data_IF_585027098210
#
_entry.id   IF_585027098210
#
_cell.length_a   1.000
_cell.length_b   1.000
_cell.length_c   1.000
_cell.angle_alpha   90.00
_cell.angle_beta   90.00
_cell.angle_gamma   90.00
#
_symmetry.space_group_name_H-M   'P 1'
#
loop_
_entity.id
_entity.type
_entity.pdbx_description
1 polymer ?
#
# COMPACT_ATOMS: atom_id res chain seq x y z
N UNK A 1 -29.53 -41.36 13.53
CA UNK A 1 -30.90 -40.85 14.55
C UNK A 1 -31.00 -39.18 15.07
N UNK A 2 -31.62 -38.29 14.36
CA UNK A 2 -32.03 -37.02 14.71
C UNK A 2 -30.05 -35.96 15.49
N UNK A 3 -29.31 -35.40 14.53
CA UNK A 3 -30.17 -33.69 14.24
C UNK A 3 -30.25 -32.82 15.26
N UNK A 4 -29.26 -31.89 14.99
CA UNK A 4 -29.49 -30.62 15.36
C UNK A 4 -28.43 -29.51 15.07
N UNK A 5 -28.45 -29.27 14.20
CA UNK A 5 -27.53 -28.30 13.68
C UNK A 5 -26.77 -27.05 14.85
N UNK A 6 -25.81 -26.65 14.07
CA UNK A 6 -25.46 -25.30 14.70
C UNK A 6 -24.92 -24.59 13.35
N UNK A 7 -25.31 -23.98 12.76
CA UNK A 7 -24.37 -23.10 11.54
C UNK A 7 -24.01 -22.09 12.10
N UNK A 8 -22.67 -22.38 11.97
CA UNK A 8 -21.39 -21.33 11.94
C UNK A 8 -21.23 -20.56 10.72
N UNK A 9 -21.14 -18.95 11.32
CA UNK A 9 -20.99 -18.31 9.77
C UNK A 9 -19.42 -18.49 8.70
N UNK A 10 -19.76 -18.20 8.01
CA UNK A 10 -19.56 -18.19 6.48
C UNK A 10 -19.08 -16.78 6.32
N UNK A 11 -18.29 -16.18 7.30
CA UNK A 11 -18.04 -14.76 6.77
C UNK A 11 -16.74 -14.69 7.44
N UNK A 12 -15.53 -15.28 7.63
CA UNK A 12 -13.96 -14.63 7.34
C UNK A 12 -13.16 -15.72 6.74
N UNK A 13 -13.76 -15.93 5.56
CA UNK A 13 -13.03 -15.86 4.47
C UNK A 13 -12.45 -15.23 3.31
N UNK A 14 -12.11 -14.16 3.70
CA UNK A 14 -11.65 -12.84 2.82
C UNK A 14 -10.09 -12.19 2.83
N UNK A 15 -9.44 -12.78 4.10
CA UNK A 15 -8.24 -11.99 4.16
C UNK A 15 -7.18 -13.25 4.32
N UNK A 16 -7.66 -14.51 3.94
CA UNK A 16 -6.42 -15.50 4.00
C UNK A 16 -5.86 -15.32 2.54
N UNK A 17 -5.14 -14.29 2.06
CA UNK A 17 -3.86 -13.72 0.88
C UNK A 17 -2.26 -14.45 1.46
N UNK A 18 -2.16 -15.30 2.55
CA UNK A 18 -1.10 -16.03 2.36
C UNK A 18 -0.52 -15.84 1.29
N UNK A 19 0.84 -15.87 1.17
CA UNK A 19 1.57 -15.96 -0.06
C UNK A 19 1.43 -17.73 -0.87
N UNK A 20 1.20 -17.17 -2.02
CA UNK A 20 1.69 -18.36 -2.84
C UNK A 20 2.99 -17.50 -3.30
N UNK A 21 3.97 -17.92 -3.10
CA UNK A 21 5.58 -17.46 -3.87
C UNK A 21 5.50 -18.84 -4.36
N UNK A 22 4.57 -19.01 -5.74
CA UNK A 22 5.43 -19.96 -6.58
C UNK A 22 6.90 -19.54 -6.92
N UNK A 23 7.40 -20.49 -6.45
CA UNK A 23 9.11 -20.90 -7.05
C UNK A 23 8.95 -21.64 -8.77
N UNK A 24 9.96 -20.19 -9.50
CA UNK A 24 10.55 -20.95 -10.76
C UNK A 24 9.48 -21.16 -11.85
N UNK A 25 9.49 -20.59 -12.84
CA UNK A 25 9.41 -20.84 -14.00
C UNK A 25 10.14 -20.01 -14.85
N UNK A 26 11.04 -19.77 -15.41
CA UNK A 26 11.81 -19.96 -16.42
C UNK A 26 10.80 -20.01 -18.18
N UNK A 27 10.48 -19.37 -18.86
CA UNK A 27 10.02 -19.96 -20.13
C UNK A 27 10.28 -18.34 -21.27
N UNK A 28 11.65 -18.76 -21.71
CA UNK A 28 11.59 -18.08 -22.82
C UNK A 28 10.62 -18.74 -23.94
N UNK A 29 10.48 -17.41 -24.42
CA UNK A 29 8.90 -17.15 -25.42
C UNK A 29 10.46 -16.88 -26.17
N UNK A 30 10.38 -17.26 -27.50
CA UNK A 30 10.96 -16.97 -28.66
C UNK A 30 9.91 -16.29 -29.85
N UNK A 31 9.49 -15.46 -30.45
CA UNK A 31 8.91 -15.76 -31.63
C UNK A 31 8.02 -16.60 -32.30
N UNK A 32 6.54 -16.63 -32.42
CA UNK A 32 6.53 -16.94 -33.70
C UNK A 32 4.71 -15.59 -33.89
N UNK A 33 5.17 -14.92 -34.61
CA UNK A 33 3.93 -13.59 -35.42
C UNK A 33 3.08 -15.13 -36.13
N UNK A 34 1.77 -15.09 -36.32
CA UNK A 34 1.25 -14.20 -37.16
C UNK A 34 -0.52 -14.54 -36.81
N UNK A 35 -1.35 -13.66 -36.96
CA UNK A 35 -2.64 -13.65 -37.94
C UNK A 35 -3.59 -13.83 -37.14
N UNK A 36 -4.80 -12.74 -37.05
CA UNK A 36 -6.43 -13.04 -37.54
C UNK A 36 -6.75 -13.09 -35.91
N UNK A 37 -7.85 -11.83 -36.27
CA UNK A 37 -8.43 -11.49 -36.68
C UNK A 37 -9.40 -10.11 -36.22
N UNK A 38 -9.20 -8.62 -36.53
CA UNK A 38 -9.97 -7.65 -36.21
C UNK A 38 -11.39 -7.85 -36.82
N UNK A 39 -12.81 -8.39 -35.75
CA UNK A 39 -14.35 -7.76 -35.97
C UNK A 39 -14.67 -7.97 -34.70
N UNK A 40 -14.63 -7.22 -33.75
CA UNK A 40 -15.38 -6.97 -32.58
C UNK A 40 -15.35 -5.88 -32.13
N UNK A 41 -15.16 -4.15 -32.29
CA UNK A 41 -14.75 -2.79 -32.05
C UNK A 41 -16.45 -2.10 -33.26
N UNK A 42 -16.97 -2.51 -33.47
CA UNK A 42 -17.95 -1.27 -33.93
C UNK A 42 -19.78 -1.26 -33.71
N UNK A 43 -20.10 -1.74 -32.60
CA UNK A 43 -21.48 -1.17 -32.12
C UNK A 43 -22.01 -0.84 -31.06
N UNK A 44 -20.87 0.26 -30.34
CA UNK A 44 -21.14 1.06 -28.99
C UNK A 44 -21.16 2.34 -29.23
N UNK A 45 -20.97 2.95 -30.20
CA UNK A 45 -21.40 4.15 -30.56
C UNK A 45 -22.81 4.39 -31.43
N UNK A 46 -23.98 4.88 -30.49
CA UNK A 46 -24.62 5.65 -30.62
C UNK A 46 -26.00 5.45 -30.35
N UNK A 47 -26.97 6.12 -29.55
CA UNK A 47 -28.09 6.63 -28.46
C UNK A 47 -27.55 6.41 -27.05
N UNK A 48 -28.01 7.61 -26.42
CA UNK A 48 -28.30 8.46 -25.73
C UNK A 48 -28.36 9.84 -25.73
N UNK A 49 -29.15 10.74 -26.17
CA UNK A 49 -29.23 12.17 -26.79
C UNK A 49 -30.51 12.41 -25.90
N UNK A 50 -30.71 13.31 -24.96
CA UNK A 50 -31.84 14.50 -24.69
C UNK A 50 -31.30 14.95 -23.38
N UNK A 51 -31.07 15.77 -23.05
CA UNK A 51 -31.21 17.18 -22.64
C UNK A 51 -31.90 17.46 -21.45
N UNK A 52 -31.37 18.12 -20.58
CA UNK A 52 -31.60 19.31 -19.48
C UNK A 52 -30.78 19.97 -19.71
N UNK A 53 -31.63 21.26 -20.15
CA UNK A 53 -30.16 22.84 -19.86
C UNK A 53 -30.51 22.93 -18.33
N UNK A 54 -29.82 23.58 -17.42
CA UNK A 54 -29.76 24.67 -16.30
C UNK A 54 -28.07 25.41 -16.35
N UNK A 55 -28.03 26.41 -17.24
CA UNK A 55 -27.12 27.30 -17.02
C UNK A 55 -27.58 27.95 -15.53
N UNK A 56 -26.63 28.34 -14.48
CA UNK A 56 -26.42 29.57 -13.83
C UNK A 56 -25.64 29.53 -13.24
N UNK A 57 -24.69 30.24 -12.37
CA UNK A 57 -24.00 31.63 -13.32
C UNK A 57 -22.49 31.76 -12.07
N UNK A 58 -21.63 32.31 -12.97
CA UNK A 58 -20.42 33.04 -12.75
C UNK A 58 -20.41 34.17 -12.68
N UNK A 59 -19.68 34.98 -11.67
CA UNK A 59 -19.40 36.41 -11.15
C UNK A 59 -20.07 37.09 -10.78
N UNK A 60 -19.94 38.30 -9.52
CA UNK A 60 -20.28 39.28 -9.47
C UNK A 60 -20.11 40.91 -10.45
N UNK A 61 -21.02 41.43 -10.90
CA UNK A 61 -20.67 42.56 -11.11
C UNK A 61 -20.84 43.66 -10.29
N UNK A 62 -20.04 44.74 -10.66
CA UNK A 62 -19.62 45.74 -9.28
C UNK A 62 -20.42 46.56 -9.58
N UNK A 63 -21.97 47.23 -9.07
CA UNK A 63 -22.60 48.06 -9.57
C UNK A 63 -22.24 49.12 -8.53
N UNK A 64 -22.08 50.18 -9.15
CA UNK A 64 -21.75 51.68 -8.25
C UNK A 64 -23.33 52.25 -8.46
N UNK A 65 -24.02 52.10 -7.48
CA UNK A 65 -25.56 52.81 -6.61
C UNK A 65 -25.19 54.52 -6.54
N UNK A 66 -25.12 55.43 -7.04
CA UNK A 66 -25.60 56.64 -6.53
C UNK A 66 -26.94 56.73 -5.46
N UNK A 67 -26.45 57.25 -4.68
CA UNK A 67 -28.27 57.37 -3.79
C UNK A 67 -28.04 58.83 -3.32
N UNK A 68 -29.51 59.18 -4.22
CA UNK A 68 -30.61 60.44 -4.15
C UNK A 68 -31.87 59.92 -3.17
N UNK A 69 -31.70 60.95 -2.21
CA UNK A 69 -32.52 61.37 -1.12
C UNK A 69 -34.20 60.59 -1.22
N UNK A 70 -34.87 60.62 0.07
CA UNK A 70 -35.79 60.30 0.49
C UNK A 70 -37.13 59.00 -0.10
N UNK A 71 -37.25 58.36 0.80
CA UNK A 71 -37.95 58.26 1.58
C UNK A 71 -38.19 56.85 2.70
N UNK A 72 -38.64 57.49 3.96
CA UNK A 72 -38.89 56.48 4.93
C UNK A 72 -39.18 54.97 4.17
N UNK A 73 -38.15 53.88 3.70
CA UNK A 73 -38.50 52.70 2.86
C UNK A 73 -38.19 51.50 4.85
N UNK A 74 -39.21 51.02 4.93
CA UNK A 74 -38.59 50.86 6.30
C UNK A 74 -37.46 49.56 6.68
N UNK A 75 -36.95 50.18 7.42
CA UNK A 75 -35.32 49.34 8.07
C UNK A 75 -35.56 48.07 8.43
N UNK A 76 -36.95 47.73 8.56
CA UNK A 76 -37.55 46.45 9.52
C UNK A 76 -37.85 45.83 8.24
N UNK A 77 -37.76 45.79 7.28
CA UNK A 77 -38.81 44.95 6.54
C UNK A 77 -37.55 44.49 5.86
N UNK A 78 -36.50 45.15 5.79
CA UNK A 78 -35.03 45.02 5.09
C UNK A 78 -34.58 44.27 6.20
N UNK A 79 -34.51 43.72 7.58
CA UNK A 79 -33.98 43.37 8.29
C UNK A 79 -34.72 41.93 8.60
N UNK A 80 -36.15 42.41 8.49
CA UNK A 80 -36.72 40.69 8.34
C UNK A 80 -36.48 40.33 7.31
N UNK A 81 -36.32 40.79 6.12
CA UNK A 81 -36.16 39.59 4.94
C UNK A 81 -34.23 39.31 4.96
N UNK A 82 -33.78 39.95 5.55
CA UNK A 82 -32.56 39.19 5.75
C UNK A 82 -32.39 38.42 6.58
N UNK A 83 -33.73 37.99 7.87
CA UNK A 83 -33.59 36.74 8.69
C UNK A 83 -34.39 36.02 8.38
N UNK A 84 -35.54 36.03 7.13
CA UNK A 84 -35.88 35.05 6.80
C UNK A 84 -35.03 34.85 5.96
N UNK A 85 -34.09 34.98 4.85
CA UNK A 85 -33.28 34.69 3.88
C UNK A 85 -32.24 33.81 4.61
N UNK A 86 -31.42 34.21 5.60
CA UNK A 86 -30.64 33.69 6.54
C UNK A 86 -31.34 32.41 7.69
N UNK A 87 -32.20 32.51 7.59
CA UNK A 87 -32.72 31.35 8.30
C UNK A 87 -33.66 29.94 7.45
N UNK A 88 -33.65 30.75 6.38
CA UNK A 88 -33.67 29.01 5.22
C UNK A 88 -32.79 29.07 4.62
N UNK A 89 -31.43 29.35 4.50
CA UNK A 89 -30.61 28.61 4.11
C UNK A 89 -29.54 27.70 5.47
N UNK A 90 -30.37 28.49 6.56
CA UNK A 90 -29.86 27.59 7.43
C UNK A 90 -31.00 25.95 7.99
N UNK A 91 -32.06 25.72 6.88
CA UNK A 91 -32.97 24.66 7.26
C UNK A 91 -31.96 23.57 7.14
N UNK A 92 -31.49 23.00 7.92
CA UNK A 92 -30.63 21.89 7.95
C UNK A 92 -30.89 21.00 6.62
N UNK A 93 -30.06 20.39 5.87
CA UNK A 93 -29.98 19.76 5.13
C UNK A 93 -30.73 17.95 5.71
N UNK A 94 -31.53 17.69 5.16
CA UNK A 94 -32.09 16.17 6.43
C UNK A 94 -30.27 15.42 6.54
N UNK A 95 -30.45 15.17 7.59
CA UNK A 95 -29.20 14.37 8.10
C UNK A 95 -30.23 13.10 7.05
N UNK A 96 -29.37 12.73 6.38
CA UNK A 96 -29.72 11.35 6.02
C UNK A 96 -29.35 10.30 6.89
N UNK A 97 -30.12 9.90 7.96
CA UNK A 97 -29.82 8.76 8.42
C UNK A 97 -29.72 7.74 7.44
N UNK A 98 -28.37 7.18 6.68
CA UNK A 98 -28.18 6.00 6.23
C UNK A 98 -28.64 5.24 7.13
N UNK A 99 -30.16 5.10 7.28
CA UNK A 99 -30.48 3.32 8.11
C UNK A 99 -30.29 2.83 7.37
N UNK A 100 -29.75 1.35 8.12
CA UNK A 100 -29.29 0.18 7.59
C UNK A 100 -30.21 -0.29 6.77
N UNK A 101 -30.58 0.45 5.84
CA UNK A 101 -31.24 -0.62 4.78
C UNK A 101 -30.46 -0.61 3.86
N UNK A 102 -29.79 -1.90 4.13
CA UNK A 102 -28.51 -2.52 3.10
C UNK A 102 -29.05 -2.96 1.70
N UNK A 103 -28.64 -2.26 1.31
CA UNK A 103 -28.96 -2.64 -0.32
C UNK A 103 -28.24 -4.00 -0.98
N UNK A 104 -28.98 -4.96 -0.69
CA UNK A 104 -28.57 -6.59 -1.55
C UNK A 104 -28.34 -5.65 -3.01
N UNK A 105 -26.82 -5.67 -3.06
CA UNK A 105 -26.83 -5.57 -4.28
C UNK A 105 -25.73 -4.38 -4.66
N UNK A 106 -25.34 -3.57 -3.89
CA UNK A 106 -24.51 -2.36 -3.72
C UNK A 106 -23.31 -2.82 -3.18
N UNK A 107 -21.76 -2.24 -4.14
CA UNK A 107 -20.45 -2.87 -3.42
C UNK A 107 -20.35 -2.07 -2.15
N UNK A 108 -19.37 -2.59 -1.02
CA UNK A 108 -19.16 -1.74 0.05
C UNK A 108 -18.43 0.05 -0.29
N UNK A 109 -18.43 0.62 0.68
CA UNK A 109 -18.17 2.01 0.17
C UNK A 109 -16.64 2.24 -0.09
N UNK A 110 -15.66 1.44 0.77
CA UNK A 110 -14.54 0.99 0.69
C UNK A 110 -14.16 0.48 -0.77
N UNK A 111 -14.60 -1.15 -0.83
CA UNK A 111 -14.51 -1.51 -2.34
C UNK A 111 -14.77 -0.52 -3.11
N UNK A 112 -15.13 0.67 -3.22
CA UNK A 112 -15.72 1.55 -4.34
C UNK A 112 -14.35 2.56 -4.68
N UNK A 113 -14.05 2.95 -3.59
CA UNK A 113 -12.76 3.91 -3.17
C UNK A 113 -11.62 3.46 -3.61
N UNK A 114 -11.13 1.50 -3.52
CA UNK A 114 -9.79 1.15 -3.76
C UNK A 114 -10.14 0.84 -4.96
N UNK A 115 -11.66 0.26 -5.60
CA UNK A 115 -11.61 0.07 -7.25
C UNK A 115 -11.09 1.25 -7.46
N UNK A 116 -11.77 2.28 -7.85
CA UNK A 116 -11.22 3.24 -8.33
C UNK A 116 -9.64 3.75 -8.33
N UNK A 117 -9.38 3.61 -7.52
CA UNK A 117 -7.48 3.86 -7.16
C UNK A 117 -6.61 2.75 -7.67
N UNK A 118 -7.27 1.26 -7.64
CA UNK A 118 -6.76 0.64 -8.42
C UNK A 118 -6.91 0.50 -9.94
N UNK A 119 -7.89 0.91 -10.52
CA UNK A 119 -8.32 1.51 -11.79
C UNK A 119 -7.79 2.71 -12.62
N UNK A 120 -7.09 3.50 -11.52
CA UNK A 120 -6.13 5.02 -12.03
C UNK A 120 -4.70 3.90 -11.51
N UNK A 121 -4.36 3.32 -10.75
CA UNK A 121 -2.94 2.82 -10.83
C UNK A 121 -2.64 1.93 -12.02
N UNK A 122 -3.79 1.11 -12.87
CA UNK A 122 -3.12 0.50 -14.01
C UNK A 122 -3.77 1.13 -15.11
N UNK A 123 -4.12 2.34 -14.89
CA UNK A 123 -3.99 3.35 -16.59
C UNK A 123 -2.48 4.51 -15.99
N UNK A 124 -2.16 4.63 -14.75
CA UNK A 124 -0.93 5.30 -14.95
C UNK A 124 0.26 4.49 -14.81
N UNK A 125 0.14 3.46 -14.70
CA UNK A 125 1.58 2.66 -14.55
C UNK A 125 1.56 1.24 -15.46
N UNK A 126 0.35 1.13 -16.29
CA UNK A 126 0.27 -0.11 -16.75
C UNK A 126 0.40 -1.65 -16.27
N UNK A 127 0.34 -1.52 -14.82
CA UNK A 127 -0.05 -2.74 -13.79
C UNK A 127 -1.04 -3.09 -13.59
N UNK A 128 -1.27 -4.27 -13.45
CA UNK A 128 -2.80 -4.82 -12.02
C UNK A 128 -1.79 -4.58 -10.57
N UNK A 129 -2.62 -3.70 -9.88
CA UNK A 129 -2.30 -3.45 -8.29
C UNK A 129 -1.90 -5.29 -7.69
N UNK A 130 -3.05 -5.44 -7.62
CA UNK A 130 -3.38 -7.31 -7.07
C UNK A 130 -2.23 -8.25 -7.15
N UNK A 131 -1.71 -8.24 -8.89
CA UNK A 131 -1.09 -9.57 -9.52
C UNK A 131 0.85 -8.64 -9.69
N UNK A 132 0.70 -7.42 -9.87
CA UNK A 132 1.91 -7.12 -10.97
C UNK A 132 2.66 -5.81 -9.97
N UNK A 133 1.79 -5.59 -8.74
CA UNK A 133 2.63 -4.46 -8.09
C UNK A 133 3.34 -5.53 -6.77
N UNK A 134 4.01 -5.23 -6.04
CA UNK A 134 4.50 -5.95 -4.71
C UNK A 134 5.30 -4.35 -3.68
N UNK A 135 4.70 -4.91 -2.28
CA UNK A 135 4.99 -3.73 -1.80
C UNK A 135 6.63 -4.04 -1.09
N UNK A 136 7.01 -5.43 -1.37
CA UNK A 136 8.83 -5.72 -1.16
C UNK A 136 9.36 -6.68 -2.37
N UNK A 137 10.30 -6.21 -3.14
CA UNK A 137 10.72 -4.56 -2.48
C UNK A 137 10.22 -3.30 -3.01
N UNK A 138 10.86 -2.02 -2.37
CA UNK A 138 10.35 -1.05 -3.16
C UNK A 138 9.69 -0.89 -4.68
N UNK A 139 8.77 -1.02 -5.09
CA UNK A 139 8.87 -1.03 -6.57
C UNK A 139 9.15 0.47 -7.44
N UNK A 140 10.17 0.19 -8.18
CA UNK A 140 11.00 1.18 -8.60
C UNK A 140 10.05 2.01 -9.68
N UNK A 141 9.05 1.11 -9.98
CA UNK A 141 7.99 1.97 -10.91
C UNK A 141 7.58 3.20 -10.54
N UNK A 142 7.18 3.50 -9.43
CA UNK A 142 6.66 4.64 -8.48
C UNK A 142 8.25 5.32 -8.17
N UNK A 143 9.22 4.87 -7.64
CA UNK A 143 10.13 5.66 -7.45
C UNK A 143 11.33 6.01 -9.07
N UNK A 144 10.72 6.06 -10.26
CA UNK A 144 11.58 5.73 -11.55
C UNK A 144 11.78 7.41 -11.85
N UNK A 145 10.91 8.05 -11.35
CA UNK A 145 11.23 9.48 -11.07
C UNK A 145 9.81 10.11 -10.61
N UNK A 146 10.29 12.05 -10.27
CA UNK A 146 9.56 12.69 -9.61
C UNK A 146 7.83 12.68 -10.22
N UNK A 147 7.87 12.23 -11.56
CA UNK A 147 6.52 12.61 -12.14
C UNK A 147 6.05 11.16 -11.77
N UNK A 148 6.46 10.22 -11.70
CA UNK A 148 5.58 8.74 -11.61
C UNK A 148 5.72 9.01 -9.86
N UNK A 149 6.36 9.58 -9.21
CA UNK A 149 5.48 9.48 -7.39
C UNK A 149 4.90 10.25 -7.48
N UNK A 150 5.00 11.68 -7.78
CA UNK A 150 3.44 12.77 -7.86
C UNK A 150 2.39 11.99 -8.24
N UNK A 151 2.37 11.12 -9.01
CA UNK A 151 1.29 10.44 -10.07
C UNK A 151 0.56 9.48 -9.17
N UNK A 152 1.28 8.44 -8.85
CA UNK A 152 1.06 7.95 -7.58
C UNK A 152 0.35 8.27 -6.12
N UNK A 153 1.35 9.32 -5.74
CA UNK A 153 0.61 10.00 -4.37
C UNK A 153 -0.48 10.69 -5.01
N UNK A 154 -0.93 11.40 -6.06
CA UNK A 154 -1.70 12.08 -6.17
C UNK A 154 -3.34 11.25 -6.20
N UNK A 155 -3.29 9.68 -7.14
CA UNK A 155 -4.37 8.81 -6.87
C UNK A 155 -4.45 8.26 -5.33
N UNK A 156 -3.24 8.30 -4.76
CA UNK A 156 -3.30 7.52 -3.18
C UNK A 156 -4.14 9.05 -2.60
N UNK A 157 -3.85 9.77 -2.20
CA UNK A 157 -4.42 10.70 -1.49
C UNK A 157 -5.79 11.10 -1.69
N UNK A 158 -6.42 10.71 -3.00
CA UNK A 158 -8.09 11.01 -3.51
C UNK A 158 -8.45 9.63 -2.94
N UNK A 159 -7.89 8.34 -3.15
CA UNK A 159 -7.92 7.12 -2.11
C UNK A 159 -8.56 7.02 -0.86
N UNK A 160 -7.27 7.89 -0.05
CA UNK A 160 -7.86 7.88 1.03
C UNK A 160 -8.66 9.24 1.81
N UNK A 161 -8.89 10.15 1.33
CA UNK A 161 -9.95 11.27 1.01
C UNK A 161 -11.12 10.89 0.85
N UNK A 162 -11.68 9.71 -0.10
CA UNK A 162 -12.84 9.37 -0.50
C UNK A 162 -13.21 7.91 0.42
N UNK A 163 -12.02 7.43 1.56
CA UNK A 163 -11.91 6.59 2.84
C UNK A 163 -12.90 7.45 3.83
N UNK A 164 -12.14 8.61 3.84
CA UNK A 164 -12.33 9.90 4.69
C UNK A 164 -13.98 10.31 4.83
N UNK A 165 -14.01 10.66 3.74
CA UNK A 165 -15.04 11.66 3.14
C UNK A 165 -16.29 10.66 3.00
N UNK A 166 -16.67 9.80 2.54
CA UNK A 166 -17.52 9.00 1.71
C UNK A 166 -17.95 7.91 2.58
N UNK A 167 -16.96 7.37 3.09
CA UNK A 167 -16.43 6.14 4.14
C UNK A 167 -16.73 6.21 5.20
N UNK A 168 -16.45 7.29 5.92
CA UNK A 168 -16.14 7.55 7.27
C UNK A 168 -15.11 6.89 7.61
N UNK A 169 -14.23 6.07 7.41
CA UNK A 169 -13.17 5.40 7.99
C UNK A 169 -11.63 6.61 8.37
N UNK A 170 -11.70 6.63 9.11
CA UNK A 170 -10.95 7.86 9.33
C UNK A 170 -9.59 7.12 9.77
N UNK A 171 -9.58 5.56 10.06
CA UNK A 171 -8.13 5.00 10.86
C UNK A 171 -8.52 3.87 9.88
N UNK A 172 -7.27 3.79 8.65
CA UNK A 172 -6.90 2.61 7.71
C UNK A 172 -5.84 2.48 8.55
N UNK A 173 -5.31 1.01 8.12
CA UNK A 173 -4.25 0.36 8.53
C UNK A 173 -2.55 0.58 7.82
N UNK A 174 -1.70 0.39 8.22
CA UNK A 174 -0.70 0.99 7.21
C UNK A 174 -0.78 0.10 6.02
N UNK A 175 -0.54 0.27 5.24
CA UNK A 175 -0.04 0.18 3.33
C UNK A 175 1.09 0.58 2.71
N UNK A 176 1.85 0.18 1.65
CA UNK A 176 2.96 0.80 1.18
C UNK A 176 2.44 1.96 0.71
N UNK A 177 1.77 2.18 -0.66
CA UNK A 177 0.68 3.39 -0.86
C UNK A 177 1.04 4.47 -0.13
N UNK A 178 0.16 4.11 1.33
CA UNK A 178 0.15 5.08 2.85
C UNK A 178 1.05 5.58 3.15
N UNK A 179 2.32 4.68 3.40
CA UNK A 179 3.60 5.04 4.45
C UNK A 179 4.17 6.08 3.08
N UNK A 180 4.13 5.19 1.61
CA UNK A 180 5.36 6.34 0.85
C UNK A 180 4.32 7.87 0.81
N UNK A 181 3.03 7.75 0.46
CA UNK A 181 2.61 9.39 0.00
C UNK A 181 1.49 10.30 1.26
N UNK A 182 1.24 9.60 2.08
CA UNK A 182 0.86 10.21 3.32
C UNK A 182 1.63 10.29 4.51
N UNK A 183 2.35 9.51 4.98
CA UNK A 183 3.48 9.74 5.91
C UNK A 183 4.87 10.03 5.72
N UNK A 184 5.61 9.59 4.42
CA UNK A 184 6.75 10.12 4.13
C UNK A 184 7.15 10.62 2.52
N UNK A 185 5.72 11.57 2.41
CA UNK A 185 6.32 12.02 0.59
C UNK A 185 7.43 12.98 0.46
N UNK A 186 7.41 13.47 1.53
CA UNK A 186 8.80 14.73 1.28
C UNK A 186 10.11 14.02 1.05
N UNK A 187 9.77 12.76 1.99
CA UNK A 187 11.19 12.29 2.31
C UNK A 187 11.70 11.28 0.97
N UNK A 188 10.81 10.50 0.03
CA UNK A 188 10.65 9.91 -1.13
C UNK A 188 10.78 11.08 -2.44
N UNK A 189 10.06 12.23 -2.56
CA UNK A 189 10.63 13.34 -3.12
C UNK A 189 12.06 13.94 -2.99
N UNK A 190 12.41 14.38 -1.51
CA UNK A 190 13.95 14.88 -1.89
C UNK A 190 14.80 13.81 -2.38
N UNK A 191 14.90 12.45 -2.37
CA UNK A 191 15.75 10.92 -2.11
C UNK A 191 15.42 10.70 -3.61
N UNK A 192 14.44 10.77 -4.48
CA UNK A 192 13.79 10.35 -5.89
C UNK A 192 14.69 10.42 -6.69
N UNK A 193 15.93 11.47 -6.96
CA UNK A 193 17.22 11.35 -7.66
C UNK A 193 18.31 10.12 -7.23
N UNK A 194 18.08 9.99 -5.93
CA UNK A 194 19.19 8.88 -5.95
C UNK A 194 18.31 7.63 -5.83
N UNK A 195 17.18 7.33 -5.37
CA UNK A 195 16.16 6.59 -5.64
C UNK A 195 16.22 5.67 -7.29
N UNK A 196 15.49 6.97 -8.34
CA UNK A 196 16.02 6.05 -9.55
C UNK A 196 17.39 6.08 -10.16
N UNK A 197 18.25 6.00 -9.77
CA UNK A 197 19.65 5.76 -9.92
C UNK A 197 19.95 4.43 -9.57
N UNK A 198 19.13 4.12 -8.68
CA UNK A 198 19.60 2.70 -8.14
C UNK A 198 18.60 1.32 -8.84
N UNK A 199 17.08 1.58 -9.20
CA UNK A 199 16.44 1.14 -10.16
C UNK A 199 16.95 -0.17 -10.72
N UNK A 200 17.87 0.15 -11.34
CA UNK A 200 18.31 -1.38 -12.50
C UNK A 200 19.14 -1.79 -11.51
N UNK A 201 19.40 -1.39 -10.48
CA UNK A 201 20.16 -2.54 -9.73
C UNK A 201 19.14 -3.56 -8.35
N UNK A 202 18.72 -2.51 -7.91
CA UNK A 202 17.69 -3.09 -7.08
C UNK A 202 16.89 -3.90 -7.34
N UNK A 203 16.14 -3.93 -8.53
CA UNK A 203 15.14 -4.88 -8.91
C UNK A 203 15.76 -6.50 -9.21
N UNK A 204 17.01 -5.94 -10.28
CA UNK A 204 17.14 -7.52 -10.64
C UNK A 204 18.56 -8.11 -10.11
N UNK A 205 19.96 -6.87 -9.54
CA UNK A 205 20.54 -7.65 -8.92
C UNK A 205 20.64 -8.15 -7.58
N UNK A 206 19.76 -7.18 -6.95
CA UNK A 206 19.01 -7.41 -5.56
C UNK A 206 19.26 -8.51 -5.52
N UNK A 207 17.47 -8.63 -6.50
CA UNK A 207 16.71 -9.92 -5.81
C UNK A 207 17.15 -10.89 -6.49
N UNK A 208 18.37 -11.24 -7.15
CA UNK A 208 19.06 -12.78 -8.00
C UNK A 208 19.78 -13.26 -6.37
N UNK A 209 20.61 -11.50 -5.92
CA UNK A 209 21.60 -12.22 -5.16
C UNK A 209 20.51 -12.77 -3.67
N UNK A 210 19.42 -12.22 -3.35
CA UNK A 210 18.83 -12.39 -2.03
C UNK A 210 17.69 -13.82 -2.53
N UNK A 211 17.67 -14.09 -3.57
CA UNK A 211 16.92 -15.10 -4.23
C UNK A 211 17.95 -16.05 -3.91
N UNK A 212 19.54 -15.95 -4.09
CA UNK A 212 20.40 -17.22 -4.17
C UNK A 212 20.40 -17.74 -2.36
N UNK A 213 20.50 -16.76 -1.38
CA UNK A 213 20.95 -17.07 -0.73
C UNK A 213 20.50 -18.36 0.08
N UNK A 214 20.87 -19.44 0.11
CA UNK A 214 20.66 -20.88 0.91
C UNK A 214 19.91 -20.22 2.24
N UNK A 215 18.86 -20.25 2.75
CA UNK A 215 18.23 -20.34 4.29
C UNK A 215 17.88 -21.61 4.90
N UNK A 216 18.95 -21.38 5.65
CA UNK A 216 18.76 -22.88 6.48
C UNK A 216 17.94 -22.10 8.31
N UNK A 217 16.77 -23.40 8.50
CA UNK A 217 16.43 -23.31 10.19
C UNK A 217 17.47 -23.63 10.80
N UNK A 218 18.12 -22.99 11.94
CA UNK A 218 18.77 -23.79 12.69
C UNK A 218 18.42 -24.62 13.71
N UNK A 219 19.27 -25.66 14.09
CA UNK A 219 19.10 -26.82 14.96
C UNK A 219 18.01 -26.11 16.18
N UNK A 220 18.38 -25.46 16.80
CA UNK A 220 17.39 -24.44 17.62
C UNK A 220 15.90 -24.57 17.65
N UNK A 221 15.98 -23.99 16.03
CA UNK A 221 14.77 -23.34 15.34
C UNK A 221 14.37 -25.25 15.61
N UNK A 222 14.52 -25.86 14.97
CA UNK A 222 14.08 -27.21 14.83
C UNK A 222 13.41 -27.35 16.63
N UNK A 223 14.67 -27.61 17.29
CA UNK A 223 14.41 -28.06 18.28
C UNK A 223 13.73 -27.07 19.32
N UNK A 224 13.12 -26.26 19.18
CA UNK A 224 12.22 -25.17 19.71
C UNK A 224 10.36 -25.43 18.63
N UNK A 225 10.35 -25.69 17.64
CA UNK A 225 9.30 -26.01 16.80
C UNK A 225 8.98 -27.62 17.04
N UNK A 226 9.66 -28.51 17.67
CA UNK A 226 9.59 -29.93 18.42
C UNK A 226 9.03 -29.63 19.89
N UNK A 227 9.11 -29.07 20.86
CA UNK A 227 9.07 -28.85 22.06
C UNK A 227 7.72 -27.90 21.99
N UNK A 228 7.15 -27.21 21.51
CA UNK A 228 6.13 -26.75 21.16
C UNK A 228 5.15 -27.21 19.86
N UNK A 229 5.11 -28.62 20.05
CA UNK A 229 4.74 -29.16 19.52
C UNK A 229 3.56 -28.75 17.97
N UNK A 230 4.65 -28.42 17.34
CA UNK A 230 4.18 -26.95 16.28
C UNK A 230 3.38 -28.26 14.97
N UNK A 231 2.01 -28.71 14.73
CA UNK A 231 1.55 -28.96 13.56
C UNK A 231 2.49 -29.13 11.92
N UNK A 232 2.16 -30.23 11.09
CA UNK A 232 2.94 -29.86 9.59
C UNK A 232 3.10 -28.80 9.17
N UNK A 233 1.67 -27.87 9.42
CA UNK A 233 1.21 -26.21 9.11
C UNK A 233 1.70 -25.78 9.15
N UNK A 234 2.44 -25.40 10.78
CA UNK A 234 2.79 -24.39 11.35
C UNK A 234 3.92 -24.37 11.13
N UNK A 235 4.65 -25.68 10.81
CA UNK A 235 6.18 -26.00 10.55
C UNK A 235 6.24 -24.78 9.34
N UNK A 236 5.58 -25.48 8.48
CA UNK A 236 5.52 -24.92 6.95
C UNK A 236 5.36 -23.24 6.92
N UNK A 237 4.41 -22.95 7.51
CA UNK A 237 4.28 -21.49 7.66
C UNK A 237 5.78 -20.76 8.25
N UNK A 238 5.86 -21.27 9.11
CA UNK A 238 7.05 -20.65 10.22
C UNK A 238 8.35 -20.44 9.11
N UNK A 239 8.15 -21.95 8.35
CA UNK A 239 9.96 -21.60 7.68
C UNK A 239 9.67 -21.30 6.35
N UNK A 240 8.49 -20.45 5.70
CA UNK A 240 8.65 -19.36 4.90
C UNK A 240 8.28 -17.95 5.39
N UNK A 241 7.76 -17.66 6.49
CA UNK A 241 7.55 -16.46 7.12
C UNK A 241 9.50 -16.39 7.88
N UNK A 242 10.27 -17.47 8.10
CA UNK A 242 11.66 -17.05 8.06
C UNK A 242 12.28 -16.69 7.19
N UNK A 243 11.83 -17.56 5.87
CA UNK A 243 12.07 -17.18 4.35
C UNK A 243 11.92 -15.51 4.34
N UNK A 244 10.89 -15.14 4.15
CA UNK A 244 10.44 -14.12 3.76
C UNK A 244 11.23 -12.66 4.65
N UNK A 245 11.26 -12.59 6.06
CA UNK A 245 12.06 -12.04 6.53
C UNK A 245 13.50 -11.77 6.34
N UNK A 246 14.36 -12.99 5.77
CA UNK A 246 15.77 -12.98 5.31
C UNK A 246 15.59 -12.61 3.83
N UNK A 247 14.49 -12.59 2.89
CA UNK A 247 14.40 -11.77 1.62
C UNK A 247 14.53 -10.30 1.93
N UNK A 248 13.44 -10.03 3.12
CA UNK A 248 12.92 -8.59 3.41
C UNK A 248 14.47 -7.41 3.54
N UNK A 249 15.37 -8.42 4.52
CA UNK A 249 16.33 -8.25 5.49
C UNK A 249 17.49 -7.94 4.19
N UNK A 250 17.69 -8.76 3.40
CA UNK A 250 18.76 -9.16 2.60
C UNK A 250 18.26 -8.23 1.45
N UNK A 251 17.37 -7.49 1.15
CA UNK A 251 16.78 -7.03 -0.03
C UNK A 251 17.38 -5.19 0.58
N UNK A 252 16.96 -5.03 1.75
CA UNK A 252 17.24 -4.19 2.44
C UNK A 252 18.95 -3.65 2.32
N UNK A 253 19.17 -4.63 3.02
CA UNK A 253 20.70 -4.23 3.28
C UNK A 253 21.72 -3.81 1.41
N UNK A 254 21.13 -4.48 0.78
CA UNK A 254 21.71 -4.65 -0.77
C UNK A 254 20.94 -3.88 -1.09
N UNK A 255 20.09 -2.28 -1.17
CA UNK A 255 19.50 -1.66 -1.52
C UNK A 255 20.40 -0.08 -0.88
N UNK A 256 20.75 -0.38 0.79
CA UNK A 256 21.60 0.51 1.36
C UNK A 256 22.48 0.37 0.72
N UNK A 257 23.25 -0.84 0.46
CA UNK A 257 24.36 -0.71 0.16
C UNK A 257 24.87 0.05 -1.60
N UNK A 258 24.14 -0.20 -2.26
CA UNK A 258 24.14 0.16 -3.95
C UNK A 258 23.81 1.77 -3.78
N UNK A 259 23.23 2.32 -3.05
CA UNK A 259 22.45 3.74 -2.61
C UNK A 259 23.79 4.07 -1.84
N UNK A 260 24.48 3.67 -1.24
CA UNK A 260 26.28 4.16 -0.38
C UNK A 260 27.24 4.18 -1.79
N UNK A 261 27.31 3.59 -2.72
CA UNK A 261 27.68 3.31 -3.65
C UNK A 261 27.62 4.35 -5.04
N UNK A 262 26.67 4.10 -5.37
CA UNK A 262 25.93 5.33 -5.98
C UNK A 262 25.55 6.39 -6.00
N UNK A 263 25.19 6.89 -5.06
CA UNK A 263 25.14 8.06 -4.54
C UNK A 263 25.73 8.84 -3.41
N UNK A 264 26.29 10.44 -3.97
CA UNK A 264 27.55 11.09 -2.92
C UNK A 264 26.50 11.22 -2.36
N UNK A 265 26.35 12.64 -2.39
CA UNK A 265 25.15 13.64 -1.27
C UNK A 265 24.62 13.32 -0.84
N UNK A 266 23.69 11.97 -1.23
CA UNK A 266 22.08 12.30 -1.06
C UNK A 266 22.16 10.78 0.17
N UNK A 267 23.34 9.84 0.10
CA UNK A 267 23.41 8.52 0.29
C UNK A 267 22.96 8.53 2.06
N UNK A 268 22.88 9.34 2.93
CA UNK A 268 22.77 9.19 4.21
C UNK A 268 20.91 8.90 4.19
N UNK A 269 20.40 10.51 4.05
CA UNK A 269 18.99 10.79 3.68
C UNK A 269 17.78 9.00 2.76
N UNK A 270 18.83 9.11 1.75
CA UNK A 270 18.25 8.13 0.89
C UNK A 270 18.00 6.64 1.72
N UNK A 271 19.02 6.68 1.89
CA UNK A 271 18.96 4.91 2.82
C UNK A 271 18.26 4.68 4.18
N UNK A 272 17.67 5.98 4.47
CA UNK A 272 17.08 6.45 5.62
C UNK A 272 15.85 6.21 5.52
N UNK A 273 15.49 6.81 3.78
CA UNK A 273 13.78 6.18 3.62
C UNK A 273 13.99 5.02 3.12
N UNK A 274 14.71 4.46 2.78
CA UNK A 274 14.69 3.00 2.42
C UNK A 274 14.67 2.10 3.82
N UNK A 275 15.18 2.10 4.63
CA UNK A 275 15.19 1.77 5.70
C UNK A 275 14.25 1.79 6.62
N UNK A 276 13.45 3.00 6.72
CA UNK A 276 12.06 3.32 7.04
C UNK A 276 10.94 2.60 6.17
N UNK A 277 10.90 2.43 5.46
CA UNK A 277 10.12 1.55 4.31
C UNK A 277 9.91 0.23 4.88
N UNK A 278 11.41 -0.60 4.56
CA UNK A 278 11.44 -1.66 5.13
C UNK A 278 10.82 -1.85 6.77
N UNK A 279 11.66 -1.49 7.73
CA UNK A 279 11.42 -1.18 8.76
C UNK A 279 9.91 -1.25 9.06
N UNK A 280 8.91 -0.31 8.52
CA UNK A 280 7.90 -0.59 8.85
C UNK A 280 6.63 -1.22 8.22
N UNK A 281 7.48 -1.81 6.65
CA UNK A 281 6.61 -3.17 6.33
C UNK A 281 7.19 -4.42 7.36
N UNK A 282 8.18 -4.78 7.92
CA UNK A 282 7.90 -5.35 9.20
C UNK A 282 7.19 -5.35 10.49
N UNK A 283 7.43 -4.01 10.83
CA UNK A 283 6.59 -3.62 11.98
C UNK A 283 5.01 -4.37 12.00
N UNK A 284 4.50 -3.89 10.35
CA UNK A 284 3.26 -3.94 9.97
C UNK A 284 3.15 -5.67 10.40
N UNK A 285 4.33 -6.93 9.12
CA UNK A 285 3.92 -8.39 9.38
C UNK A 285 3.79 -8.74 11.28
N UNK A 286 5.17 -8.02 12.11
CA UNK A 286 4.56 -8.83 13.33
C UNK A 286 3.43 -8.31 14.05
N UNK A 287 2.87 -7.07 13.68
CA UNK A 287 1.59 -6.55 14.33
C UNK A 287 0.39 -7.35 14.29
N UNK A 288 0.57 -7.88 12.67
CA UNK A 288 -0.56 -8.90 12.22
C UNK A 288 -0.67 -10.36 12.37
N UNK A 289 0.58 -10.67 13.04
CA UNK A 289 0.72 -12.18 13.69
C UNK A 289 0.12 -11.68 15.27
N UNK A 290 0.82 -11.01 15.82
CA UNK A 290 0.17 -10.99 17.28
C UNK A 290 -1.25 -10.64 17.36
N UNK A 291 -1.89 -10.04 16.68
CA UNK A 291 -3.37 -10.22 16.67
C UNK A 291 -4.34 -11.66 16.78
N UNK A 292 -3.13 -12.78 15.77
CA UNK A 292 -3.55 -14.01 16.10
C UNK A 292 -3.41 -14.82 17.43
N UNK A 293 -2.59 -14.08 17.99
CA UNK A 293 -1.64 -15.35 18.80
C UNK A 293 -1.01 -15.84 18.80
N UNK A 294 -0.79 -15.55 17.54
CA UNK A 294 0.35 -16.60 17.05
C UNK A 294 1.99 -16.19 16.95
N UNK A 295 2.33 -15.57 18.35
CA UNK A 295 3.61 -14.66 18.53
C UNK A 295 4.82 -15.68 18.09
N UNK A 296 4.39 -17.04 18.88
CA UNK A 296 5.48 -18.52 18.61
C UNK A 296 5.99 -18.62 17.07
N UNK A 297 4.89 -18.22 16.09
CA UNK A 297 5.28 -18.42 14.51
C UNK A 297 6.08 -17.50 14.28
N UNK A 298 6.62 -16.28 14.86
CA UNK A 298 7.67 -15.19 15.11
C UNK A 298 9.17 -15.99 14.72
N UNK A 299 9.93 -15.73 13.72
CA UNK A 299 10.81 -16.59 13.83
C UNK A 299 11.56 -15.80 14.41
N UNK A 300 13.06 -16.51 15.11
CA UNK A 300 14.04 -15.42 16.09
C UNK A 300 14.70 -14.09 14.97
N UNK A 301 14.75 -15.04 13.63
CA UNK A 301 15.66 -14.05 12.87
C UNK A 301 14.51 -12.96 12.18
N UNK A 302 13.19 -13.02 11.67
CA UNK A 302 12.04 -11.73 11.75
C UNK A 302 12.61 -10.72 12.74
N UNK A 303 12.28 -11.36 13.99
CA UNK A 303 12.28 -10.35 15.34
C UNK A 303 13.27 -10.13 15.60
N UNK A 304 14.86 -10.64 15.05
CA UNK A 304 16.01 -9.65 14.94
C UNK A 304 16.03 -8.65 13.99
N UNK A 305 15.67 -8.64 13.03
CA UNK A 305 15.21 -7.74 11.65
C UNK A 305 14.12 -7.08 11.89
N UNK A 306 13.19 -6.51 13.05
CA UNK A 306 12.16 -6.01 13.08
C UNK A 306 12.16 -5.14 14.13
N UNK A 307 12.23 -3.95 13.92
CA UNK A 307 12.64 -2.60 15.02
C UNK A 307 11.86 -2.48 16.23
N UNK A 308 12.34 -2.37 17.14
CA UNK A 308 11.57 -2.49 19.02
C UNK A 308 11.32 -4.14 19.27
N UNK A 309 11.29 -5.07 18.74
CA UNK A 309 11.12 -6.62 18.91
C UNK A 309 12.45 -6.48 20.16
N UNK A 310 12.00 -6.61 21.53
CA UNK A 310 12.73 -7.74 22.34
C UNK A 310 13.25 -8.73 22.35
N UNK A 311 14.71 -8.95 22.97
CA UNK A 311 15.11 -9.95 22.86
C UNK A 311 14.81 -11.15 23.95
N UNK A 312 13.40 -11.98 23.96
CA UNK A 312 13.09 -13.16 24.48
C UNK A 312 14.91 -14.19 24.89
N UNK A 313 14.41 -14.96 25.66
CA UNK A 313 15.74 -15.91 25.67
C UNK A 313 16.00 -16.73 25.02
N UNK A 314 14.99 -16.51 24.25
CA UNK A 314 15.06 -18.10 23.40
C UNK A 314 16.12 -16.68 22.12
N UNK A 315 15.50 -16.11 21.43
CA UNK A 315 15.72 -14.93 20.61
C UNK A 315 17.34 -14.52 20.65
N UNK A 316 17.69 -14.37 21.95
CA UNK A 316 18.88 -13.86 22.82
C UNK A 316 19.96 -15.09 22.52
N UNK A 317 19.68 -16.38 22.63
CA UNK A 317 20.16 -17.17 22.15
C UNK A 317 20.70 -17.51 20.57
N UNK A 318 19.55 -17.14 20.03
CA UNK A 318 19.45 -17.65 18.30
C UNK A 318 20.64 -16.23 18.14
N UNK A 319 20.82 -14.83 18.60
CA UNK A 319 21.27 -13.38 18.42
C UNK A 319 22.80 -13.72 17.18
N UNK A 320 23.57 -14.85 17.76
CA UNK A 320 24.96 -15.01 17.20
C UNK A 320 24.32 -15.19 16.21
N UNK A 321 23.56 -16.71 15.66
CA UNK A 321 23.66 -17.05 14.11
C UNK A 321 22.95 -15.88 13.30
N UNK A 322 21.95 -16.19 13.91
CA UNK A 322 21.07 -14.51 13.13
C UNK A 322 22.17 -13.33 12.70
N UNK A 323 23.05 -12.97 13.22
CA UNK A 323 24.15 -11.75 13.00
C UNK A 323 25.24 -12.50 11.92
N UNK A 324 25.16 -13.99 12.24
CA UNK A 324 26.21 -14.57 11.21
C UNK A 324 25.57 -14.97 9.78
N UNK A 325 24.33 -14.76 10.00
CA UNK A 325 23.54 -15.00 8.22
C UNK A 325 23.51 -13.23 8.13
N UNK A 326 23.09 -12.46 8.90
CA UNK A 326 23.14 -11.16 8.55
C UNK A 326 24.79 -10.79 7.77
N UNK A 327 25.50 -10.97 8.43
CA UNK A 327 27.30 -10.92 8.06
C UNK A 327 27.49 -11.90 6.54
N UNK A 328 27.41 -13.22 6.24
CA UNK A 328 27.02 -13.90 5.01
C UNK A 328 26.25 -13.15 3.66
N UNK A 329 25.12 -12.47 4.02
CA UNK A 329 24.19 -11.30 3.21
C UNK A 329 24.79 -10.52 2.77
N UNK A 330 25.75 -9.49 4.07
CA UNK A 330 26.31 -8.32 3.25
C UNK A 330 27.58 -9.05 2.78
N UNK A 331 28.43 -9.91 2.82
CA UNK A 331 29.31 -10.54 1.86
C UNK A 331 29.01 -10.67 0.64
N UNK A 332 27.95 -11.65 0.27
CA UNK A 332 27.37 -12.21 -0.58
C UNK A 332 26.65 -10.93 -1.75
N UNK A 333 26.43 -10.03 -1.18
CA UNK A 333 26.18 -8.66 -1.64
C UNK A 333 27.34 -7.66 -2.35
N UNK A 334 28.44 -7.76 -1.23
CA UNK A 334 29.64 -7.10 -1.66
C UNK A 334 29.94 -8.01 -2.87
N UNK A 335 30.27 -9.37 -2.80
CA UNK A 335 31.19 -9.60 -3.83
C UNK A 335 30.26 -9.62 -5.36
N UNK A 336 28.88 -9.58 -5.47
CA UNK A 336 28.13 -9.25 -6.31
C UNK A 336 28.74 -8.13 -7.41
N UNK A 337 28.47 -7.15 -6.13
CA UNK A 337 28.53 -5.57 -6.27
C UNK A 337 29.85 -4.80 -6.60
N UNK A 338 31.17 -6.26 -6.21
CA UNK A 338 32.18 -5.74 -6.26
C UNK A 338 32.73 -4.53 -7.50
N UNK A 339 32.36 -4.51 -8.50
CA UNK A 339 32.42 -3.60 -9.66
C UNK A 339 32.26 -2.03 -9.12
N UNK A 340 31.12 -2.24 -8.25
CA UNK A 340 31.27 -0.73 -7.74
C UNK A 340 31.85 -0.30 -6.39
N UNK A 341 32.74 -1.17 -6.05
CA UNK A 341 33.71 -0.69 -5.26
C UNK A 341 34.96 -0.46 -6.15
#
# INVERSE_FOLDING_TARGET
MKEKERVFDLKQMHNRHFFRLHPTRVFRAEQVMNTFGSFLLLLIFLHVKSSIFITCCRKPLIYRFQIHKRNMFNFLTLILLTIISTGLCHKSRPRRHYNDEYRINTPACDVVCEGQWKSEFHANFHKIYDTEYFEIPLDTTIVKNRSNLKMFCSSTIQKYSCLRKECRIHRTPWSAEKHICIGHFDNFDRNINCLSLTDRYVQKECSNVCNSIKIEVSQAEIDRMAEMEFSRQEKSEFVEQNKHCNFIACHQLCHEYIISKICIDSAVAARSVVKSYYDSYLEREYTALNKDDQDELYSSFCRRVTPGQDENTYTANMTRFNNLTLDRMKNDIRSVFSILD
#
